data_IF_169720870491
#
_entry.id   IF_169720870491
#
_cell.length_a   1.000
_cell.length_b   1.000
_cell.length_c   1.000
_cell.angle_alpha   90.00
_cell.angle_beta   90.00
_cell.angle_gamma   90.00
#
_symmetry.space_group_name_H-M   'P 1'
#
loop_
_entity.id
_entity.type
_entity.pdbx_description
1 polymer ?
#
# COMPACT_ATOMS: atom_id res chain seq x y z
N UNK A 1 10.59 0.96 -37.32
CA UNK A 1 10.51 1.84 -36.35
C UNK A 1 9.85 0.78 -35.16
N UNK A 2 10.26 0.22 -34.48
CA UNK A 2 9.40 -0.59 -33.04
C UNK A 2 9.66 0.04 -32.06
N UNK A 3 9.50 1.04 -31.50
CA UNK A 3 9.36 1.85 -29.60
C UNK A 3 8.06 0.99 -29.28
N UNK A 4 7.65 0.16 -29.16
CA UNK A 4 7.05 -0.17 -28.26
C UNK A 4 8.05 -0.47 -26.73
N UNK A 5 7.87 0.80 -26.23
CA UNK A 5 8.23 0.09 -24.93
C UNK A 5 7.47 -0.49 -24.01
N UNK A 6 7.26 -1.61 -24.21
CA UNK A 6 6.39 -2.42 -22.62
C UNK A 6 7.07 -2.14 -21.55
N UNK A 7 6.57 -0.29 -21.10
CA UNK A 7 6.63 -0.28 -19.80
C UNK A 7 5.89 -1.81 -19.05
N UNK A 8 6.68 -2.70 -19.22
CA UNK A 8 6.61 -4.00 -18.25
C UNK A 8 6.47 -2.45 -16.55
N UNK A 9 5.24 -2.24 -15.94
CA UNK A 9 4.89 -1.82 -14.68
C UNK A 9 5.33 -3.40 -14.28
N UNK A 10 6.57 -3.59 -13.92
CA UNK A 10 7.04 -4.52 -13.17
C UNK A 10 6.19 -4.63 -11.81
N UNK A 11 5.02 -5.43 -11.94
CA UNK A 11 4.55 -5.44 -10.40
C UNK A 11 5.40 -5.76 -9.36
N UNK A 12 6.02 -4.38 -9.08
CA UNK A 12 7.45 -4.48 -8.19
C UNK A 12 6.64 -5.08 -6.51
N UNK A 13 7.34 -6.40 -6.75
CA UNK A 13 6.62 -7.42 -5.82
C UNK A 13 6.64 -6.94 -4.43
N UNK A 14 5.42 -8.23 -4.13
CA UNK A 14 4.82 -8.03 -2.63
C UNK A 14 5.57 -7.04 -1.52
N UNK A 15 6.48 -6.97 -1.57
CA UNK A 15 7.45 -6.27 -0.75
C UNK A 15 7.56 -4.94 -0.36
N UNK A 16 6.89 -3.76 -1.62
CA UNK A 16 6.35 -2.46 -1.76
C UNK A 16 5.77 -1.88 -1.03
N UNK A 17 4.28 -3.14 -0.32
CA UNK A 17 3.51 -2.74 0.73
C UNK A 17 3.72 -1.68 1.79
N UNK A 18 3.26 -0.90 1.94
CA UNK A 18 3.55 0.06 3.55
C UNK A 18 2.16 0.48 3.73
N UNK A 19 1.88 0.18 5.40
CA UNK A 19 1.23 0.75 5.90
C UNK A 19 0.61 2.44 6.44
N UNK A 20 0.01 2.60 5.54
CA UNK A 20 -1.02 3.75 6.06
C UNK A 20 -2.26 3.95 6.78
N UNK A 21 -2.23 4.97 7.42
CA UNK A 21 -3.37 5.05 8.51
C UNK A 21 -4.28 6.64 7.92
N UNK A 22 -5.30 6.28 8.17
CA UNK A 22 -6.64 6.80 7.35
C UNK A 22 -7.44 7.95 8.61
N UNK A 23 -7.35 8.65 8.79
CA UNK A 23 -7.90 9.47 9.74
C UNK A 23 -9.20 10.31 9.50
N UNK A 24 -9.84 10.55 8.45
CA UNK A 24 -11.20 10.66 8.31
C UNK A 24 -12.54 10.54 8.71
N UNK A 25 -12.23 9.42 9.64
CA UNK A 25 -13.51 8.84 10.38
C UNK A 25 -14.40 7.95 9.62
N UNK A 26 -14.58 8.02 8.20
CA UNK A 26 -15.57 7.22 7.30
C UNK A 26 -15.03 6.04 6.58
N UNK A 27 -15.70 5.39 6.07
CA UNK A 27 -15.59 4.26 5.07
C UNK A 27 -15.10 4.87 3.99
N UNK A 28 -14.00 4.82 3.54
CA UNK A 28 -13.87 5.33 2.20
C UNK A 28 -13.04 4.19 1.37
N UNK A 29 -13.62 4.24 -0.25
CA UNK A 29 -12.61 3.11 -1.15
C UNK A 29 -11.63 4.40 -1.34
N UNK A 30 -10.59 3.60 -2.40
CA UNK A 30 -9.70 4.99 -2.52
C UNK A 30 -8.81 3.98 -3.83
N UNK A 31 -8.77 4.39 -5.31
CA UNK A 31 -8.28 3.57 -5.98
C UNK A 31 -6.95 4.42 -6.15
N UNK A 32 -5.86 3.15 -6.09
CA UNK A 32 -4.31 3.84 -6.03
C UNK A 32 -4.23 4.72 -7.58
N UNK A 33 -3.91 5.62 -7.33
CA UNK A 33 -3.59 6.66 -8.56
C UNK A 33 -2.42 6.01 -9.51
N UNK A 34 -1.65 5.01 -9.02
CA UNK A 34 -0.21 4.25 -9.41
C UNK A 34 -0.58 3.10 -10.00
N UNK A 35 -1.08 2.17 -9.40
CA UNK A 35 -1.06 0.82 -9.53
C UNK A 35 -2.48 0.85 -10.33
N UNK A 36 -3.65 1.45 -10.00
CA UNK A 36 -4.95 1.17 -9.75
C UNK A 36 -5.96 0.38 -8.88
N UNK A 37 -5.44 -0.21 -7.95
CA UNK A 37 -5.33 -1.39 -6.86
C UNK A 37 -6.13 -0.26 -5.99
N UNK A 38 -8.04 -1.10 -5.19
CA UNK A 38 -8.67 -0.75 -4.32
C UNK A 38 -8.31 -0.66 -3.06
N UNK A 39 -8.17 0.40 -2.67
CA UNK A 39 -7.97 0.16 -1.26
C UNK A 39 -9.31 0.54 -0.49
N UNK A 40 -9.85 -0.51 0.84
CA UNK A 40 -10.72 0.14 1.67
C UNK A 40 -10.53 0.31 3.09
N UNK A 41 -11.11 1.85 3.76
CA UNK A 41 -10.12 2.39 4.78
C UNK A 41 -11.73 2.22 5.78
N UNK A 42 -11.97 2.35 6.62
CA UNK A 42 -12.93 2.52 7.39
C UNK A 42 -12.82 2.76 9.06
N UNK A 43 -13.54 3.89 8.91
CA UNK A 43 -13.35 4.45 10.98
C UNK A 43 -12.74 3.85 11.95
N UNK A 44 -13.23 2.10 11.86
CA UNK A 44 -12.81 0.80 13.02
C UNK A 44 -11.48 0.45 12.03
N UNK A 45 -10.81 0.24 10.77
CA UNK A 45 -9.92 -0.02 10.06
C UNK A 45 -8.98 0.78 9.40
N UNK A 46 -8.70 1.41 10.45
CA UNK A 46 -7.73 2.92 10.28
C UNK A 46 -6.65 2.72 9.42
N UNK A 47 -6.04 1.16 9.41
CA UNK A 47 -4.87 0.66 8.96
C UNK A 47 -4.80 0.25 7.70
N UNK A 48 -4.35 0.45 6.46
CA UNK A 48 -4.26 -0.53 4.97
C UNK A 48 -3.08 -0.57 4.85
N UNK A 49 -3.04 -1.75 4.30
CA UNK A 49 -2.05 -2.02 3.20
C UNK A 49 -1.81 -1.54 2.02
N UNK A 50 -0.90 -0.51 1.50
CA UNK A 50 -1.29 -0.21 0.12
C UNK A 50 0.38 0.06 -0.80
N UNK A 51 0.28 0.11 -2.05
CA UNK A 51 1.71 0.18 -2.43
C UNK A 51 2.16 1.54 -2.43
N UNK A 52 3.78 1.22 -1.85
CA UNK A 52 3.95 2.48 -1.57
C UNK A 52 4.28 3.95 -2.41
N UNK A 53 3.91 3.62 -3.91
CA UNK A 53 3.44 4.65 -5.29
C UNK A 53 2.22 5.19 -4.84
N UNK A 54 1.16 4.42 -4.59
CA UNK A 54 -0.34 4.91 -4.15
C UNK A 54 0.38 5.54 -2.62
N UNK A 55 0.74 5.49 -1.87
CA UNK A 55 0.77 6.06 -0.52
C UNK A 55 1.34 7.30 -0.53
N UNK A 56 2.32 7.20 -1.09
CA UNK A 56 3.02 8.12 -1.19
C UNK A 56 2.50 9.46 -2.01
N UNK A 57 1.37 9.42 -3.27
CA UNK A 57 0.30 10.17 -3.48
C UNK A 57 -0.65 10.51 -2.60
N UNK A 58 -0.88 9.56 -1.68
CA UNK A 58 -2.72 9.40 -0.95
C UNK A 58 -1.82 10.62 -0.01
N UNK A 59 -0.59 10.17 1.09
CA UNK A 59 -0.39 10.86 1.87
C UNK A 59 0.05 12.44 1.72
N UNK A 60 -0.19 13.27 0.54
CA UNK A 60 -0.48 14.68 0.08
C UNK A 60 -1.63 14.79 0.38
N UNK A 61 -2.67 14.31 0.51
CA UNK A 61 -4.20 14.77 0.89
C UNK A 61 -4.35 15.26 2.43
N UNK A 62 -2.94 14.89 3.52
CA UNK A 62 -3.34 14.82 4.65
C UNK A 62 -4.55 14.19 5.81
N UNK A 63 -5.04 13.12 4.70
CA UNK A 63 -5.93 12.38 4.83
C UNK A 63 -5.48 11.19 5.70
N UNK A 64 -4.59 10.84 4.93
CA UNK A 64 -3.21 9.70 5.23
C UNK A 64 -1.74 10.02 5.72
N UNK A 65 -1.56 9.11 6.34
CA UNK A 65 -0.16 9.24 6.92
C UNK A 65 0.41 7.93 7.13
N UNK A 66 1.77 7.54 6.64
CA UNK A 66 3.09 6.27 6.80
C UNK A 66 2.50 6.26 8.15
N UNK A 67 1.84 4.65 8.49
CA UNK A 67 1.99 3.95 9.65
C UNK A 67 3.46 3.56 9.43
N UNK A 68 4.49 3.81 10.42
CA UNK A 68 5.98 2.94 10.80
C UNK A 68 5.67 2.62 11.64
N UNK A 69 4.64 2.29 12.38
CA UNK A 69 4.38 0.99 13.46
C UNK A 69 3.80 -0.04 13.21
N UNK A 70 3.50 -0.18 12.29
CA UNK A 70 2.60 -1.40 11.56
C UNK A 70 3.54 -2.49 11.41
N UNK A 71 3.30 -3.52 11.81
CA UNK A 71 3.95 -4.80 11.95
C UNK A 71 4.53 -5.28 10.28
N UNK A 72 5.49 -6.13 10.39
CA UNK A 72 6.02 -6.24 8.76
C UNK A 72 4.96 -6.64 7.99
N UNK A 73 4.62 -5.93 6.95
CA UNK A 73 3.93 -6.60 6.17
C UNK A 73 3.61 -7.86 5.70
N UNK A 74 2.54 -8.75 5.69
CA UNK A 74 1.99 -10.39 6.04
C UNK A 74 2.80 -11.07 4.96
N UNK A 75 4.10 -11.43 4.93
CA UNK A 75 5.00 -11.95 3.71
C UNK A 75 6.28 -12.51 4.04
N UNK A 76 6.53 -12.17 5.85
CA UNK A 76 7.61 -13.79 6.38
C UNK A 76 6.96 -14.78 5.91
N UNK A 77 7.48 -15.56 5.50
CA UNK A 77 7.60 -16.86 6.48
C UNK A 77 8.46 -17.39 7.24
N UNK A 78 8.47 -16.99 8.78
CA UNK A 78 8.89 -17.10 10.20
C UNK A 78 10.29 -18.51 9.21
N UNK A 79 11.08 -17.58 10.06
CA UNK A 79 12.36 -18.27 9.90
C UNK A 79 12.05 -19.00 10.91
N UNK A 80 11.89 -20.65 11.57
CA UNK A 80 11.27 -21.51 12.35
C UNK A 80 13.15 -21.57 12.98
N UNK A 81 13.24 -20.47 13.65
CA UNK A 81 14.66 -21.18 14.81
C UNK A 81 13.56 -21.91 15.46
N UNK A 82 14.32 -23.32 16.02
CA UNK A 82 13.56 -24.32 16.49
C UNK A 82 13.73 -25.42 16.06
N UNK A 83 15.12 -26.23 16.13
CA UNK A 83 15.23 -27.48 16.74
C UNK A 83 16.72 -28.46 16.05
#
# INVERSE_FOLDING_TARGET
MSCCRQSRTVALSEWHRVAVRYSGGRTLAVRGPVTGAEYVVSGSRRIVWMDLRDALVLTRTRLFALDRAAPHAPGEPGETSGA
#
